data_IF_789718038082
#
_entry.id   IF_789718038082
#
_cell.length_a   1.000
_cell.length_b   1.000
_cell.length_c   1.000
_cell.angle_alpha   90.00
_cell.angle_beta   90.00
_cell.angle_gamma   90.00
#
_symmetry.space_group_name_H-M   'P 1'
#
loop_
_entity.id
_entity.type
_entity.pdbx_description
1 polymer ?
#
# COMPACT_ATOMS: atom_id res chain seq x y z
N UNK A 1 -1.45 16.98 6.13
CA UNK A 1 -2.02 17.03 4.98
C UNK A 1 -3.08 15.90 4.55
N UNK A 2 -3.91 15.62 4.30
CA UNK A 2 -4.45 14.50 4.17
C UNK A 2 -4.31 14.22 2.59
N UNK A 3 -3.98 12.94 2.32
CA UNK A 3 -3.94 11.93 1.35
C UNK A 3 -5.06 10.75 0.78
N UNK A 4 -6.01 10.70 0.07
CA UNK A 4 -6.61 9.78 -0.35
C UNK A 4 -6.13 8.81 -1.21
N UNK A 5 -5.55 7.25 -0.89
CA UNK A 5 -5.35 6.78 -1.67
C UNK A 5 -6.45 5.69 -2.47
N UNK A 6 -6.83 5.80 -3.64
CA UNK A 6 -7.61 5.31 -4.46
C UNK A 6 -7.38 4.05 -5.13
N UNK A 7 -6.38 3.66 -5.34
CA UNK A 7 -5.55 2.01 -5.61
C UNK A 7 -4.00 2.11 -5.43
N UNK A 8 -3.32 0.58 -5.33
CA UNK A 8 -2.32 0.70 -4.99
C UNK A 8 -2.15 -0.97 -5.12
N UNK A 9 -0.64 -1.19 -5.73
CA UNK A 9 -0.55 -1.88 -5.71
C UNK A 9 0.77 -2.69 -5.26
N UNK A 10 1.21 -3.71 -4.25
CA UNK A 10 2.22 -4.06 -3.93
C UNK A 10 3.08 -5.25 -4.80
N UNK A 11 4.26 -5.33 -4.51
CA UNK A 11 5.02 -6.58 -4.96
C UNK A 11 5.18 -7.86 -4.17
N UNK A 12 3.77 -8.46 -4.06
CA UNK A 12 3.94 -10.30 -3.90
C UNK A 12 4.92 -11.02 -3.96
N UNK A 13 5.56 -10.87 -5.19
CA UNK A 13 6.19 -11.87 -5.54
C UNK A 13 7.37 -12.31 -5.21
N UNK A 14 8.32 -10.33 -4.27
CA UNK A 14 9.58 -10.90 -3.63
C UNK A 14 9.77 -11.34 -2.56
N UNK A 15 10.68 -12.50 -2.75
CA UNK A 15 11.31 -13.37 -1.70
C UNK A 15 10.11 -14.20 -0.94
N UNK A 16 9.28 -14.77 -2.11
CA UNK A 16 8.50 -15.78 -0.95
C UNK A 16 8.09 -16.96 -1.88
N UNK A 17 8.81 -17.94 -1.50
CA UNK A 17 8.54 -19.29 -1.74
C UNK A 17 7.28 -19.81 -2.19
N UNK A 18 6.05 -19.45 -1.24
CA UNK A 18 4.78 -19.89 -1.64
C UNK A 18 4.06 -18.43 -1.67
N UNK A 19 3.21 -18.53 -3.04
CA UNK A 19 2.47 -17.58 -3.76
C UNK A 19 1.67 -17.01 -2.69
N UNK A 20 1.66 -15.97 -2.40
CA UNK A 20 0.67 -15.02 -1.20
C UNK A 20 -0.76 -15.06 -2.16
N UNK A 21 -1.90 -15.42 -1.07
CA UNK A 21 -2.78 -15.80 -1.59
C UNK A 21 -4.00 -14.55 -2.11
N UNK A 22 -5.04 -14.03 -3.40
CA UNK A 22 -5.23 -13.37 -3.79
C UNK A 22 -6.47 -12.97 -2.69
N UNK A 23 -6.65 -13.38 -1.75
CA UNK A 23 -8.00 -12.89 -0.63
C UNK A 23 -6.59 -11.89 0.67
N UNK A 24 -5.27 -12.71 0.23
CA UNK A 24 -4.60 -11.74 1.30
C UNK A 24 -4.27 -10.82 0.67
N UNK A 25 -3.71 -10.73 -0.63
CA UNK A 25 -3.79 -9.39 -1.15
C UNK A 25 -4.46 -8.28 -1.32
N UNK A 26 -5.72 -9.02 -1.61
CA UNK A 26 -6.65 -8.14 -1.53
C UNK A 26 -6.95 -7.29 -0.13
N UNK A 27 -6.98 -7.77 0.82
CA UNK A 27 -7.25 -7.38 2.23
C UNK A 27 -6.06 -6.66 2.78
N UNK A 28 -4.08 -6.84 2.06
CA UNK A 28 -3.39 -5.75 2.49
C UNK A 28 -3.86 -4.25 1.43
N UNK A 29 -4.41 -4.68 0.56
CA UNK A 29 -4.93 -3.57 -0.84
C UNK A 29 -5.93 -2.60 0.36
N UNK A 30 -6.81 -3.29 0.67
CA UNK A 30 -7.99 -2.69 1.15
C UNK A 30 -7.56 -2.14 2.40
N UNK A 31 -6.61 -2.76 3.22
CA UNK A 31 -6.34 -1.53 4.18
C UNK A 31 -5.37 -0.68 4.00
N UNK A 32 -4.64 -0.58 2.72
CA UNK A 32 -3.98 0.67 2.25
C UNK A 32 -4.91 1.15 1.55
N UNK A 33 -6.08 1.44 1.28
CA UNK A 33 -6.96 2.45 0.62
C UNK A 33 -7.53 3.42 1.68
N UNK A 34 -7.93 4.39 0.84
CA UNK A 34 -8.67 5.42 2.05
C UNK A 34 -7.75 6.48 2.54
N UNK A 35 -8.01 7.27 3.42
CA UNK A 35 -7.70 8.74 3.59
C UNK A 35 -6.39 8.54 4.93
N UNK A 36 -5.31 9.27 4.61
CA UNK A 36 -4.00 8.92 5.35
C UNK A 36 -3.78 10.83 5.63
N UNK A 37 -3.20 10.96 7.01
CA UNK A 37 -2.97 11.92 7.53
C UNK A 37 -1.42 11.90 7.57
N UNK A 38 -0.69 12.69 6.80
CA UNK A 38 1.20 12.86 6.19
C UNK A 38 1.00 14.06 6.06
N UNK A 39 2.56 14.29 6.56
CA UNK A 39 2.93 15.75 5.70
C UNK A 39 3.35 15.81 4.38
N UNK A 40 3.82 14.78 3.28
CA UNK A 40 3.62 14.66 2.29
C UNK A 40 3.61 13.30 1.36
N UNK A 41 3.27 13.38 0.18
CA UNK A 41 3.79 12.05 -0.58
C UNK A 41 4.37 10.87 -0.04
N UNK A 42 5.93 11.19 -0.26
CA UNK A 42 6.74 10.54 0.18
C UNK A 42 6.48 9.68 1.25
N UNK A 43 6.14 10.52 2.42
CA UNK A 43 5.94 9.98 3.99
C UNK A 43 4.49 8.98 3.80
N UNK A 44 3.90 9.42 2.88
CA UNK A 44 2.62 8.18 2.70
C UNK A 44 3.01 7.04 2.39
N UNK A 45 3.74 7.13 1.34
CA UNK A 45 4.26 5.69 0.54
C UNK A 45 5.32 5.00 2.09
N UNK A 46 6.21 5.66 2.62
CA UNK A 46 6.55 5.27 3.92
C UNK A 46 6.14 4.55 4.71
N UNK A 47 4.85 5.38 5.24
CA UNK A 47 3.65 4.63 6.25
C UNK A 47 3.13 3.37 5.80
N UNK A 48 2.74 3.47 4.46
CA UNK A 48 1.64 1.99 3.87
C UNK A 48 2.73 1.36 3.52
N UNK A 49 4.02 1.58 3.67
CA UNK A 49 4.78 0.27 3.33
C UNK A 49 5.20 -0.19 4.61
N UNK A 50 5.69 0.16 5.76
CA UNK A 50 5.93 0.19 7.12
C UNK A 50 4.82 -0.78 8.03
N UNK A 51 3.66 0.18 7.33
CA UNK A 51 2.63 -0.73 7.87
C UNK A 51 1.68 -2.11 7.48
N UNK A 52 1.87 -2.24 6.20
CA UNK A 52 1.33 -3.09 5.77
C UNK A 52 2.21 -4.31 5.64
N UNK A 53 4.13 -3.79 5.87
CA UNK A 53 4.77 -4.77 5.71
C UNK A 53 5.42 -4.96 3.99
N UNK A 54 4.92 -4.62 3.08
CA UNK A 54 5.13 -4.70 1.94
C UNK A 54 5.49 -3.61 1.00
N UNK A 55 6.60 -3.90 -0.26
CA UNK A 55 7.77 -2.66 -0.97
C UNK A 55 5.79 -2.28 -1.91
N UNK A 56 5.75 -1.17 -2.18
CA UNK A 56 4.55 -0.41 -3.15
C UNK A 56 5.12 -0.62 -3.93
N UNK A 57 4.68 -1.18 -5.29
CA UNK A 57 4.85 -1.22 -6.52
C UNK A 57 4.26 0.50 -7.37
N UNK A 58 3.00 0.24 -7.40
CA UNK A 58 2.22 1.49 -7.88
C UNK A 58 1.31 2.17 -7.18
N UNK A 59 0.90 3.31 -6.75
CA UNK A 59 -0.02 3.83 -5.88
C UNK A 59 -0.43 5.19 -6.71
N UNK A 60 -1.79 5.19 -6.30
CA UNK A 60 -2.62 6.79 -7.20
C UNK A 60 -3.24 7.27 -6.23
N UNK A 61 -2.44 8.52 -5.86
CA UNK A 61 -3.24 9.17 -4.89
C UNK A 61 -3.45 10.35 -4.64
N UNK A 62 -4.31 11.01 -4.43
CA UNK A 62 -5.15 12.15 -4.61
C UNK A 62 -5.48 13.19 -3.16
N UNK A 63 -5.65 14.20 -2.98
CA UNK A 63 -5.20 15.05 -2.48
C UNK A 63 -6.79 15.64 -2.15
#
# INVERSE_FOLDING_TARGET
MKLLVTQIEFDFEDGYDEPFSKDDQQNVIQDAIGIWEVDNEDELVDKISDTVGWCIKLSLIHI
#
